data_IF_705779905531
#
_entry.id   IF_705779905531
#
_cell.length_a   1.000
_cell.length_b   1.000
_cell.length_c   1.000
_cell.angle_alpha   90.00
_cell.angle_beta   90.00
_cell.angle_gamma   90.00
#
_symmetry.space_group_name_H-M   'P 1'
#
loop_
_entity.id
_entity.type
_entity.pdbx_description
1 polymer ?
#
# COMPACT_ATOMS: atom_id res chain seq x y z
N UNK A 1 24.26 8.03 -0.17
CA UNK A 1 22.99 6.77 -0.73
C UNK A 1 21.70 8.24 -0.56
N UNK A 2 21.32 7.71 -1.80
CA UNK A 2 19.70 8.59 -1.57
C UNK A 2 18.81 7.26 -1.58
N UNK A 3 18.48 8.00 -0.46
CA UNK A 3 17.02 6.99 0.02
C UNK A 3 16.12 7.23 -1.07
N UNK A 4 15.50 6.58 -1.62
CA UNK A 4 14.33 6.50 -2.66
C UNK A 4 13.28 7.42 -2.38
N UNK A 5 13.58 8.50 -3.27
CA UNK A 5 11.35 8.76 -3.49
C UNK A 5 10.84 7.86 -4.11
N UNK A 6 9.29 7.65 -4.06
CA UNK A 6 9.01 6.63 -5.06
C UNK A 6 8.30 7.62 -6.48
N UNK A 7 9.42 8.09 -7.28
CA UNK A 7 9.47 8.14 -8.30
C UNK A 7 8.63 6.91 -9.53
N UNK A 8 8.25 5.84 -9.44
CA UNK A 8 7.96 4.59 -9.96
C UNK A 8 6.61 4.31 -9.60
N UNK A 9 5.97 5.20 -8.92
CA UNK A 9 4.55 5.39 -9.06
C UNK A 9 3.85 5.58 -10.28
N UNK A 10 3.30 4.94 -11.05
CA UNK A 10 2.66 5.62 -12.37
C UNK A 10 1.13 5.86 -12.56
N UNK A 11 0.35 5.59 -11.68
CA UNK A 11 -0.98 6.46 -11.58
C UNK A 11 -0.74 7.12 -9.80
N UNK A 12 -0.38 8.53 -9.84
CA UNK A 12 0.00 8.96 -8.81
C UNK A 12 -1.37 9.64 -8.03
N UNK A 13 -2.31 10.00 -9.39
CA UNK A 13 -3.69 11.09 -8.89
C UNK A 13 -4.54 10.82 -7.90
N UNK A 14 -4.77 9.98 -7.73
CA UNK A 14 -5.38 9.60 -6.42
C UNK A 14 -4.36 10.00 -5.26
N UNK A 15 -2.82 9.69 -4.74
CA UNK A 15 -2.58 10.23 -3.80
C UNK A 15 -2.57 11.86 -3.72
N UNK A 16 -1.94 11.97 -5.04
CA UNK A 16 -1.26 13.15 -5.36
C UNK A 16 -3.06 14.27 -5.01
N UNK A 17 -4.03 13.90 -5.41
CA UNK A 17 -5.17 14.59 -5.35
C UNK A 17 -5.68 14.30 -4.03
N UNK A 18 -4.99 13.79 -3.29
CA UNK A 18 -6.09 14.08 -1.54
C UNK A 18 -4.63 14.51 -0.49
N UNK A 19 -3.45 14.59 -0.90
CA UNK A 19 -2.45 14.79 0.13
C UNK A 19 -1.78 16.63 -0.91
N UNK A 20 -2.56 16.88 -1.69
CA UNK A 20 -1.39 17.61 -2.70
C UNK A 20 -0.05 17.65 -3.13
N UNK A 21 0.39 16.22 -2.74
CA UNK A 21 1.83 15.91 -3.03
C UNK A 21 1.82 14.07 -3.19
N UNK A 22 2.64 13.73 -3.66
CA UNK A 22 2.88 12.42 -3.08
C UNK A 22 3.74 12.45 -1.92
N UNK A 23 2.42 11.49 -0.67
CA UNK A 23 3.44 10.83 0.50
C UNK A 23 4.34 10.20 0.22
N UNK A 24 5.57 10.67 0.97
CA UNK A 24 6.75 9.67 1.34
C UNK A 24 6.50 8.67 2.01
N UNK A 25 6.91 7.72 1.52
CA UNK A 25 6.33 6.07 2.26
C UNK A 25 7.74 5.21 2.88
N UNK A 26 8.41 5.93 2.22
CA UNK A 26 9.68 5.03 3.11
C UNK A 26 10.28 4.61 4.49
N UNK A 27 9.40 5.30 5.68
CA UNK A 27 9.38 5.21 6.76
C UNK A 27 8.09 4.63 7.46
N UNK A 28 7.97 3.68 8.37
CA UNK A 28 7.08 3.64 9.24
C UNK A 28 5.99 3.08 8.77
N UNK A 29 5.84 2.33 7.42
CA UNK A 29 4.81 1.95 6.80
C UNK A 29 4.37 1.00 7.58
N UNK A 30 3.32 0.45 7.97
CA UNK A 30 2.41 -0.64 8.42
C UNK A 30 1.46 -1.21 7.20
N UNK A 31 1.95 -2.38 7.51
CA UNK A 31 1.80 -3.75 6.22
C UNK A 31 1.04 -4.46 6.80
N UNK A 32 -0.02 -4.67 6.22
CA UNK A 32 -1.32 -5.45 6.77
C UNK A 32 -1.53 -6.95 6.42
N UNK A 33 -0.89 -6.74 5.07
CA UNK A 33 -0.98 -8.36 4.04
C UNK A 33 -0.21 -7.88 2.82
N UNK A 34 0.33 -9.08 2.19
CA UNK A 34 0.88 -9.19 1.55
C UNK A 34 0.23 -10.15 0.40
N UNK A 35 -0.56 -10.51 -0.74
CA UNK A 35 -1.45 -11.38 -2.22
C UNK A 35 -0.27 -11.27 -3.15
N UNK A 36 -0.26 -12.35 -3.64
CA UNK A 36 0.28 -12.58 -4.58
C UNK A 36 -0.34 -13.86 -5.99
N UNK A 37 -0.23 -13.05 -6.94
CA UNK A 37 -0.59 -13.93 -7.88
C UNK A 37 0.10 -14.66 -8.74
N UNK A 38 0.16 -15.74 -9.38
CA UNK A 38 1.36 -16.39 -9.80
C UNK A 38 1.05 -15.90 -11.71
N UNK A 39 0.29 -15.66 -12.11
CA UNK A 39 -0.53 -15.50 -13.24
C UNK A 39 -0.32 -14.22 -13.77
N UNK A 40 0.64 -14.14 -14.17
CA UNK A 40 1.57 -12.45 -14.13
C UNK A 40 1.89 -12.32 -12.62
N UNK A 41 3.52 -12.41 -12.16
CA UNK A 41 3.45 -12.19 -11.23
C UNK A 41 3.36 -11.22 -10.38
N UNK A 42 2.42 -10.99 -9.26
CA UNK A 42 2.50 -9.96 -8.83
C UNK A 42 2.43 -9.85 -7.31
N UNK A 43 2.61 -9.18 -6.67
CA UNK A 43 2.63 -8.81 -5.13
C UNK A 43 1.78 -7.32 -4.94
N UNK A 44 0.97 -7.45 -4.64
CA UNK A 44 0.22 -6.39 -3.90
C UNK A 44 -0.20 -6.69 -2.01
N UNK A 45 0.67 -5.25 -1.25
CA UNK A 45 0.97 -4.88 -0.57
C UNK A 45 -0.27 -3.92 0.51
N UNK A 46 -1.12 -4.50 1.15
CA UNK A 46 -2.05 -3.42 1.54
C UNK A 46 -1.33 -2.65 2.45
N UNK A 47 -1.48 -1.27 2.92
CA UNK A 47 -0.84 -0.70 3.66
C UNK A 47 -1.49 0.12 4.33
N UNK A 48 -1.04 0.92 5.76
CA UNK A 48 -1.34 2.06 6.12
C UNK A 48 -0.18 2.73 5.95
N UNK A 49 -1.05 4.09 5.81
CA UNK A 49 0.53 5.63 5.36
C UNK A 49 0.71 5.80 6.27
N UNK A 50 1.93 6.50 6.12
CA UNK A 50 2.25 6.97 7.81
C UNK A 50 1.67 8.16 7.95
N UNK A 51 1.40 9.13 6.99
CA UNK A 51 0.56 10.45 7.33
C UNK A 51 -0.80 10.36 6.91
N UNK A 52 -1.61 10.84 7.31
CA UNK A 52 -3.35 11.53 7.30
C UNK A 52 -2.94 12.77 6.66
N UNK A 53 -4.06 13.10 5.50
CA UNK A 53 -3.87 14.27 4.80
C UNK A 53 -4.18 15.53 5.49
N UNK A 54 -3.80 16.91 5.05
CA UNK A 54 -3.91 17.96 6.04
C UNK A 54 -5.44 18.28 5.81
N UNK A 55 -5.83 17.99 4.47
CA UNK A 55 -7.33 18.55 4.14
C UNK A 55 -7.96 17.30 3.64
N UNK A 56 -8.37 16.16 4.55
CA UNK A 56 -9.22 15.38 4.07
C UNK A 56 -10.61 15.52 3.22
N UNK A 57 -11.00 14.76 2.44
CA UNK A 57 -12.82 14.78 2.09
C UNK A 57 -13.44 14.83 3.40
N UNK A 58 -14.41 16.17 3.07
CA UNK A 58 -15.41 16.34 4.10
C UNK A 58 -16.29 15.24 4.62
N UNK A 59 -16.59 13.95 4.05
CA UNK A 59 -16.96 12.67 4.53
C UNK A 59 -16.34 12.12 5.62
N UNK A 60 -15.01 12.11 4.84
CA UNK A 60 -13.47 11.68 6.43
C UNK A 60 -13.45 11.67 7.45
N UNK A 61 -13.30 13.38 7.34
CA UNK A 61 -14.00 14.83 8.35
C UNK A 61 -15.14 14.42 9.49
N UNK A 62 -16.21 14.07 8.34
CA UNK A 62 -17.22 13.98 9.49
C UNK A 62 -17.22 12.64 10.52
N UNK A 63 -16.38 11.68 9.44
CA UNK A 63 -16.15 10.01 10.05
C UNK A 63 -15.59 10.15 10.97
N UNK A 64 -14.67 11.03 11.48
CA UNK A 64 -13.58 10.79 12.44
C UNK A 64 -12.24 10.14 11.86
N UNK A 65 -12.25 9.69 10.45
CA UNK A 65 -11.06 8.94 10.35
C UNK A 65 -9.80 9.29 10.30
N UNK A 66 -8.57 8.54 10.80
CA UNK A 66 -7.41 9.23 11.30
C UNK A 66 -6.17 8.24 10.14
N UNK A 67 -6.47 7.10 9.55
CA UNK A 67 -5.47 6.59 8.67
C UNK A 67 -6.07 6.06 7.39
N UNK A 68 -5.15 6.28 6.63
CA UNK A 68 -5.22 6.11 5.03
C UNK A 68 -4.84 4.88 4.86
N UNK A 69 -5.64 4.06 4.03
CA UNK A 69 -4.78 2.28 3.53
C UNK A 69 -4.85 2.65 2.15
N UNK A 70 -3.88 1.57 1.40
CA UNK A 70 -4.41 1.67 0.34
C UNK A 70 -3.35 0.14 -0.71
N UNK A 71 -3.44 0.12 -1.71
CA UNK A 71 -2.42 -1.35 -2.17
C UNK A 71 -1.36 -0.65 -2.59
N UNK A 72 -0.44 -1.31 -3.10
CA UNK A 72 0.93 -1.08 -3.46
C UNK A 72 0.90 -2.49 -4.24
N UNK A 73 0.83 -2.13 -5.59
CA UNK A 73 0.83 -3.56 -7.11
C UNK A 73 2.22 -3.61 -7.48
N UNK A 74 2.75 -4.58 -6.95
CA UNK A 74 4.28 -4.24 -7.87
C UNK A 74 4.05 -5.59 -8.99
N UNK A 75 4.87 -5.30 -10.21
CA UNK A 75 4.74 -6.20 -11.17
C UNK A 75 5.75 -7.25 -11.85
N UNK A 76 5.37 -8.11 -12.40
CA UNK A 76 6.77 -9.13 -12.89
C UNK A 76 8.38 -9.06 -12.27
N UNK A 77 6.91 -9.66 -10.62
CA UNK A 77 7.84 -9.67 -9.19
C UNK A 77 8.48 -10.74 -9.68
N UNK A 78 9.78 -10.78 -9.32
CA UNK A 78 10.85 -11.94 -9.18
C UNK A 78 11.71 -11.88 -7.97
N UNK A 79 12.16 -12.96 -7.45
CA UNK A 79 13.39 -13.43 -6.61
C UNK A 79 12.61 -12.64 -5.15
N UNK A 80 11.47 -13.74 -4.61
CA UNK A 80 10.69 -13.05 -3.46
C UNK A 80 11.13 -14.02 -2.08
N UNK A 81 11.60 -13.44 -1.07
CA UNK A 81 11.93 -13.90 -0.05
C UNK A 81 11.19 -12.62 1.27
N UNK A 82 10.43 -13.91 1.69
CA UNK A 82 9.76 -13.77 3.06
C UNK A 82 10.81 -13.96 4.30
N UNK A 83 11.46 -13.67 5.32
CA UNK A 83 12.09 -13.75 6.40
C UNK A 83 11.65 -13.53 7.44
N UNK A 84 10.50 -12.86 7.37
CA UNK A 84 9.95 -12.32 9.18
C UNK A 84 8.21 -11.97 8.54
N UNK A 85 7.56 -12.37 8.89
CA UNK A 85 5.80 -11.91 8.69
C UNK A 85 5.76 -12.42 10.09
N UNK A 86 5.43 -11.49 11.17
CA UNK A 86 4.61 -10.76 12.70
C UNK A 86 3.32 -9.90 12.53
N UNK A 87 2.14 -10.16 12.08
CA UNK A 87 1.59 -8.99 12.08
C UNK A 87 1.27 -8.37 13.90
N UNK A 88 0.97 -7.27 14.09
CA UNK A 88 0.98 -5.92 13.04
C UNK A 88 2.57 -5.91 12.85
N UNK A 89 2.57 -5.72 11.45
CA UNK A 89 3.78 -5.23 10.60
C UNK A 89 4.10 -4.00 10.55
N UNK A 90 5.49 -3.24 11.05
CA UNK A 90 5.80 -1.88 10.51
C UNK A 90 7.13 -1.92 10.54
N UNK A 91 6.98 -1.28 9.06
CA UNK A 91 9.24 -1.16 8.57
C UNK A 91 9.31 -0.26 7.51
N UNK A 92 10.35 0.35 7.28
CA UNK A 92 11.10 0.80 5.63
C UNK A 92 11.10 0.40 4.77
N UNK A 93 10.51 1.13 4.23
CA UNK A 93 10.35 0.95 2.61
C UNK A 93 11.49 1.50 0.96
N UNK A 94 12.33 0.26 1.03
CA UNK A 94 13.89 0.90 0.35
C UNK A 94 13.78 0.45 -1.00
N UNK A 95 13.55 1.14 -2.07
CA UNK A 95 13.77 0.93 -3.07
C UNK A 95 15.06 1.62 -3.87
N UNK A 96 15.57 0.43 -4.70
CA UNK A 96 16.65 0.67 -5.55
C UNK A 96 16.40 0.58 -6.61
N UNK A 97 17.01 0.94 -7.94
CA UNK A 97 17.24 0.57 -9.53
C UNK A 97 18.75 0.36 -9.61
N UNK A 98 18.37 -1.21 -9.46
CA UNK A 98 20.07 -2.13 -9.67
C UNK A 98 20.46 -2.27 -11.03
N UNK A 99 19.78 -1.71 -12.15
CA UNK A 99 20.64 -1.89 -13.52
C UNK A 99 19.79 -1.09 -14.29
N UNK A 100 20.22 -0.69 -15.59
CA UNK A 100 19.45 0.06 -16.84
C UNK A 100 17.95 -0.38 -17.13
N UNK A 101 17.54 -1.87 -16.87
CA UNK A 101 16.65 -2.60 -17.51
C UNK A 101 15.14 -2.18 -16.75
N UNK A 102 14.61 -0.97 -16.20
CA UNK A 102 13.71 -0.92 -16.02
C UNK A 102 13.26 -2.06 -14.40
N UNK A 103 14.13 -2.11 -13.69
CA UNK A 103 13.91 -3.04 -12.63
C UNK A 103 14.00 -2.49 -11.55
N UNK A 104 12.79 -2.72 -10.49
CA UNK A 104 13.06 -2.20 -9.36
C UNK A 104 13.76 -3.50 -8.10
N UNK A 105 14.68 -3.07 -7.16
CA UNK A 105 14.74 -4.12 -6.03
C UNK A 105 14.23 -3.54 -5.04
N UNK A 106 12.97 -4.62 -4.27
CA UNK A 106 12.88 -3.55 -3.15
C UNK A 106 12.88 -4.27 -1.87
N UNK A 107 13.08 -3.41 -0.75
CA UNK A 107 13.11 -4.28 0.60
C UNK A 107 12.44 -3.75 1.74
N UNK A 108 11.75 -4.09 2.23
CA UNK A 108 10.63 -3.58 3.70
C UNK A 108 11.10 -4.40 5.00
N UNK A 109 11.61 -3.62 5.92
CA UNK A 109 12.28 -4.21 7.01
C UNK A 109 11.67 -3.15 8.21
N UNK A 110 11.52 -4.09 9.12
CA UNK A 110 11.23 -3.33 10.57
C UNK A 110 10.93 -4.36 11.35
N UNK A 111 9.92 -3.91 12.47
CA UNK A 111 8.80 -5.01 13.15
C UNK A 111 8.09 -6.01 12.46
N UNK A 112 7.80 -7.04 12.90
CA UNK A 112 7.18 -8.15 12.54
C UNK A 112 7.34 -8.72 10.77
N UNK A 113 8.10 -7.56 9.87
CA UNK A 113 8.29 -7.81 8.44
C UNK A 113 9.56 -7.94 8.23
N UNK A 114 10.13 -8.98 7.41
CA UNK A 114 11.98 -8.58 6.71
C UNK A 114 11.74 -9.33 5.09
N UNK A 115 11.08 -8.19 4.32
CA UNK A 115 10.84 -8.87 2.93
C UNK A 115 11.50 -8.46 1.70
N UNK A 116 11.74 -9.04 0.71
CA UNK A 116 13.06 -8.49 -0.29
C UNK A 116 12.27 -9.03 -1.81
N UNK A 117 12.51 -8.48 -2.73
CA UNK A 117 12.00 -8.86 -3.87
C UNK A 117 12.49 -7.88 -5.55
N UNK A 118 12.35 -8.68 -6.30
CA UNK A 118 13.22 -7.46 -7.85
C UNK A 118 11.27 -7.62 -8.44
N UNK A 119 11.11 -6.57 -8.84
CA UNK A 119 9.99 -5.79 -9.76
C UNK A 119 10.28 -5.29 -11.28
N UNK A 120 9.25 -4.84 -11.88
CA UNK A 120 9.54 -3.35 -12.73
C UNK A 120 9.30 -2.46 -12.10
N UNK A 121 9.73 -1.14 -13.06
CA UNK A 121 10.10 -0.34 -12.48
C UNK A 121 8.14 0.63 -12.80
N UNK A 122 7.20 0.16 -12.46
CA UNK A 122 6.11 0.76 -12.27
C UNK A 122 5.62 -0.18 -11.28
N UNK A 123 4.72 1.03 -10.12
CA UNK A 123 4.17 0.64 -8.72
C UNK A 123 3.14 1.57 -8.96
N UNK A 124 2.23 0.57 -9.09
CA UNK A 124 0.20 0.89 -8.99
C UNK A 124 -0.06 1.49 -7.66
N UNK A 125 -1.01 2.04 -7.50
CA UNK A 125 -1.63 2.39 -6.29
C UNK A 125 -3.30 2.27 -6.58
N UNK A 126 -3.74 1.99 -6.11
CA UNK A 126 -4.83 1.46 -6.15
C UNK A 126 -5.90 1.38 -4.60
N UNK A 127 -7.06 1.47 -4.57
CA UNK A 127 -8.12 0.73 -2.97
C UNK A 127 -7.72 1.89 -1.95
N UNK A 128 -7.58 2.89 -2.70
CA UNK A 128 -7.23 4.37 -1.82
C UNK A 128 -8.22 4.28 -0.54
N UNK A 129 -8.37 4.07 0.42
CA UNK A 129 -9.49 4.63 1.38
C UNK A 129 -9.20 4.99 2.89
N UNK A 130 -10.17 5.51 3.68
CA UNK A 130 -9.61 5.60 4.84
C UNK A 130 -10.59 5.03 6.19
N UNK A 131 -10.15 5.21 7.27
CA UNK A 131 -10.74 4.37 8.61
C UNK A 131 -10.02 4.96 9.88
N UNK A 132 -10.62 4.68 10.38
CA UNK A 132 -10.24 5.10 12.24
C UNK A 132 -9.13 3.48 12.56
N UNK A 133 -8.12 3.57 13.23
CA UNK A 133 -7.59 2.63 14.31
C UNK A 133 -7.96 2.47 15.19
N UNK A 134 -7.73 0.83 15.26
CA UNK A 134 -7.95 0.41 17.10
C UNK A 134 -7.02 -0.07 17.37
N UNK A 135 -6.75 0.34 19.00
CA UNK A 135 -5.67 0.03 19.49
C UNK A 135 -4.84 -0.93 19.29
N UNK A 136 -5.25 -1.66 18.94
CA UNK A 136 -4.85 -3.78 18.94
C UNK A 136 -4.35 -3.78 17.42
N UNK A 137 -4.33 -2.72 16.85
CA UNK A 137 -3.98 -2.86 15.28
C UNK A 137 -4.52 -3.57 13.85
N UNK A 138 -5.78 -4.05 14.61
CA UNK A 138 -6.83 -4.20 13.79
C UNK A 138 -7.77 -3.02 12.88
N UNK A 139 -8.14 -3.44 12.31
CA UNK A 139 -9.05 -2.60 10.98
C UNK A 139 -9.99 -3.20 10.65
N UNK A 140 -10.98 -3.41 11.32
CA UNK A 140 -12.42 -4.15 11.03
C UNK A 140 -13.53 -2.99 11.20
N UNK A 141 -13.28 -1.54 11.41
CA UNK A 141 -14.35 -0.84 11.48
C UNK A 141 -14.41 -0.35 9.98
N UNK A 142 -15.60 0.77 9.63
CA UNK A 142 -16.23 1.37 8.57
C UNK A 142 -15.10 2.21 8.01
N UNK A 143 -15.07 2.09 6.36
CA UNK A 143 -14.05 2.70 5.45
C UNK A 143 -14.65 3.88 4.27
N UNK A 144 -13.91 4.65 3.93
CA UNK A 144 -14.63 5.51 3.13
C UNK A 144 -13.69 5.24 1.68
N UNK A 145 -13.89 4.62 0.44
CA UNK A 145 -12.86 4.57 -0.48
C UNK A 145 -13.19 6.11 -1.29
N UNK A 146 -11.55 6.77 -1.73
CA UNK A 146 -11.58 7.91 -2.65
C UNK A 146 -12.29 7.18 -4.16
N UNK A 147 -12.48 6.29 -4.62
CA UNK A 147 -13.01 5.82 -5.79
C UNK A 147 -14.36 5.33 -5.73
N UNK A 148 -15.85 6.14 -6.06
CA UNK A 148 -16.64 5.81 -5.91
C UNK A 148 -17.31 4.17 -6.35
N UNK A 149 -16.62 3.51 -7.23
CA UNK A 149 -17.10 2.17 -7.62
C UNK A 149 -16.30 1.38 -6.48
N UNK A 150 -15.21 1.69 -6.06
CA UNK A 150 -14.59 0.71 -4.51
C UNK A 150 -16.12 1.74 -3.29
N UNK A 151 -16.17 2.67 -2.87
CA UNK A 151 -17.20 2.71 -2.00
C UNK A 151 -18.39 1.81 -2.10
N UNK A 152 -19.39 1.81 -3.56
CA UNK A 152 -20.24 0.39 -3.40
C UNK A 152 -20.35 -0.44 -3.40
N UNK A 153 -18.73 -0.71 -3.57
CA UNK A 153 -18.67 -2.55 -3.86
C UNK A 153 -17.93 -3.01 -2.44
N UNK A 154 -17.39 -2.00 -1.50
CA UNK A 154 -16.75 -2.39 -0.37
C UNK A 154 -16.96 -1.16 0.79
N UNK A 155 -17.81 -1.26 1.96
CA UNK A 155 -18.49 -1.08 2.66
C UNK A 155 -17.52 -1.08 4.07
N UNK A 156 -16.65 -2.59 3.91
CA UNK A 156 -16.05 -3.03 5.18
C UNK A 156 -14.87 -3.48 4.23
N UNK A 157 -14.11 -4.16 5.20
CA UNK A 157 -12.74 -4.96 4.27
C UNK A 157 -12.89 -6.00 3.32
N UNK A 158 -13.20 -6.53 2.20
CA UNK A 158 -13.76 -7.70 1.66
C UNK A 158 -12.52 -8.71 2.72
N UNK A 159 -13.43 -9.78 2.06
CA UNK A 159 -12.63 -11.41 3.06
C UNK A 159 -11.10 -11.78 1.96
N UNK A 160 -10.64 -12.27 3.25
CA UNK A 160 -9.11 -12.23 2.26
C UNK A 160 -9.09 -12.98 1.56
N UNK A 161 -9.63 -13.89 0.94
CA UNK A 161 -9.95 -14.85 -0.26
C UNK A 161 -10.61 -14.24 -1.17
N UNK A 162 -11.09 -13.00 -1.14
CA UNK A 162 -11.73 -12.38 -2.53
C UNK A 162 -10.99 -11.89 -3.54
N UNK A 163 -10.50 -12.46 -4.33
CA UNK A 163 -9.44 -12.18 -5.14
C UNK A 163 -9.63 -10.52 -6.00
N UNK A 164 -10.64 -10.43 -6.09
CA UNK A 164 -10.97 -9.40 -7.07
C UNK A 164 -10.63 -8.04 -6.73
N UNK A 165 -10.26 -7.76 -5.76
CA UNK A 165 -9.82 -6.83 -4.79
C UNK A 165 -8.60 -7.01 -4.56
N UNK A 166 -7.77 -8.04 -5.08
CA UNK A 166 -6.20 -7.77 -4.81
C UNK A 166 -5.15 -7.76 -5.96
N UNK A 167 -6.25 -7.92 -7.06
CA UNK A 167 -5.95 -8.27 -8.60
C UNK A 167 -6.34 -7.27 -9.42
N UNK A 168 -7.24 -6.51 -8.88
CA UNK A 168 -8.08 -5.52 -9.78
C UNK A 168 -7.76 -3.95 -9.73
N UNK A 169 -6.88 -3.05 -9.84
CA UNK A 169 -7.22 -2.13 -9.20
C UNK A 169 -7.47 -0.91 -10.18
#
# INVERSE_FOLDING_TARGET
MRHGRLRHIVNPQQLTGLYGRLPELSERLRVRSFTMDWRGPTLTLRVDLPEFPAEPPQEWRDAGFDTVQCHLQYLAVEQLAVRLWTPPAVGDLAVSAPDAFRRLRVRLRGAGVDMTFGCSDSVLVGHVSAFTRVGDGSDPGPRSFVNRVDTRRHSTLPEPWERSYFEQL
#
